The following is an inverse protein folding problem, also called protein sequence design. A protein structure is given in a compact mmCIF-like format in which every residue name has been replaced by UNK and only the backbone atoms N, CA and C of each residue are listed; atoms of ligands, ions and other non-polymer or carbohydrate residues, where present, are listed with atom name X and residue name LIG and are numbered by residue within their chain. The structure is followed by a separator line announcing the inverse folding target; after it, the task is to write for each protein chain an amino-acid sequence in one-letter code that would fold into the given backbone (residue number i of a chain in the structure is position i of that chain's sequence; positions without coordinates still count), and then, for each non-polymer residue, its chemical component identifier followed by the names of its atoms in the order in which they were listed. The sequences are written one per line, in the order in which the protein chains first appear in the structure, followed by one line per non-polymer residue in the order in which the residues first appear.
data_IF_498916156284
#
_entry.id   IF_498916156284
#
_cell.length_a   1.000
_cell.length_b   1.000
_cell.length_c   1.000
_cell.angle_alpha   90.00
_cell.angle_beta   90.00
_cell.angle_gamma   90.00
#
_symmetry.space_group_name_H-M   'P 1'
#
loop_
_entity.id
_entity.type
_entity.pdbx_description
1 polymer ?
#
# COMPACT_ATOMS: atom_id res chain seq x y z
N UNK A 1 8.14 -32.65 -3.01
CA UNK A 1 8.08 -30.78 -3.61
C UNK A 1 6.87 -31.33 -4.05
N UNK A 2 6.75 -32.22 -5.83
CA UNK A 2 5.70 -32.04 -6.36
C UNK A 2 4.87 -33.05 -5.57
N UNK A 3 4.65 -34.05 -4.58
CA UNK A 3 3.81 -34.52 -3.72
C UNK A 3 2.79 -33.62 -3.42
N UNK A 4 3.18 -32.60 -2.39
CA UNK A 4 3.00 -31.47 -1.86
C UNK A 4 2.05 -30.79 -2.84
N UNK A 5 1.80 -30.26 -4.11
CA UNK A 5 1.10 -29.34 -4.55
C UNK A 5 -0.09 -30.57 -5.14
N UNK A 6 -0.11 -31.76 -5.78
CA UNK A 6 -1.15 -33.11 -5.21
C UNK A 6 -1.76 -33.20 -4.81
N UNK A 7 -1.36 -33.32 -2.96
CA UNK A 7 -1.81 -33.17 -2.07
C UNK A 7 -2.74 -31.93 -1.67
N UNK A 8 -2.12 -30.91 -1.98
CA UNK A 8 -3.15 -29.70 -2.41
C UNK A 8 -4.39 -29.54 -2.75
N UNK A 9 -3.88 -29.77 -4.06
CA UNK A 9 -4.79 -30.07 -5.29
C UNK A 9 -6.43 -31.21 -4.80
N UNK A 10 -5.56 -32.17 -4.28
CA UNK A 10 -6.86 -33.20 -3.93
C UNK A 10 -7.21 -32.43 -2.26
N UNK A 11 -6.82 -32.11 -1.17
CA UNK A 11 -7.02 -32.09 -0.11
C UNK A 11 -7.86 -30.69 0.02
N UNK A 12 -7.86 -29.67 -0.94
CA UNK A 12 -7.85 -28.08 -0.49
C UNK A 12 -8.37 -27.33 -1.69
N UNK A 13 -8.07 -27.64 -2.89
CA UNK A 13 -8.56 -27.29 -4.06
C UNK A 13 -10.20 -27.60 -4.36
N UNK A 14 -9.59 -29.45 -4.50
CA UNK A 14 -10.69 -29.91 -4.58
C UNK A 14 -12.44 -30.02 -3.53
N UNK A 15 -11.72 -29.54 -2.47
CA UNK A 15 -12.35 -29.61 -0.86
C UNK A 15 -13.33 -28.17 -1.07
N UNK A 16 -12.63 -27.27 -1.53
CA UNK A 16 -13.33 -25.90 -1.20
C UNK A 16 -12.63 -25.28 -2.76
N UNK A 17 -13.59 -25.47 -4.04
CA UNK A 17 -13.26 -25.19 -5.09
C UNK A 17 -12.95 -23.92 -5.48
N UNK A 18 -12.17 -23.17 -5.91
CA UNK A 18 -11.71 -21.81 -6.47
C UNK A 18 -10.72 -21.97 -7.78
N UNK A 19 -10.59 -20.39 -8.55
CA UNK A 19 -9.84 -20.47 -9.31
C UNK A 19 -8.47 -19.98 -8.77
N UNK A 20 -7.32 -20.78 -9.10
CA UNK A 20 -6.17 -20.41 -8.86
C UNK A 20 -5.37 -20.06 -9.81
N UNK A 21 -4.26 -18.80 -10.09
CA UNK A 21 -3.56 -18.58 -10.81
C UNK A 21 -2.33 -19.88 -10.91
N UNK A 22 -1.53 -20.48 -12.36
CA UNK A 22 -0.57 -20.97 -11.68
C UNK A 22 0.82 -20.60 -11.25
N UNK A 23 0.98 -19.84 -11.12
CA UNK A 23 2.19 -18.54 -10.54
C UNK A 23 2.23 -18.91 -9.30
N UNK A 24 0.81 -18.84 -8.29
CA UNK A 24 1.01 -19.20 -7.06
C UNK A 24 1.15 -20.71 -6.87
N UNK A 25 0.68 -21.71 -7.57
CA UNK A 25 1.09 -23.05 -7.56
C UNK A 25 2.45 -23.23 -7.34
N UNK A 26 3.21 -22.46 -8.91
CA UNK A 26 4.50 -22.35 -8.82
C UNK A 26 5.54 -21.81 -7.96
N UNK A 27 5.03 -20.76 -6.95
CA UNK A 27 5.63 -20.22 -5.98
C UNK A 27 5.72 -21.08 -4.77
N UNK A 28 4.51 -22.17 -4.54
CA UNK A 28 4.74 -23.13 -3.53
C UNK A 28 5.68 -24.44 -3.77
N UNK A 29 6.20 -24.40 -5.06
CA UNK A 29 7.57 -25.48 -5.70
C UNK A 29 8.26 -24.29 -5.00
N UNK A 30 8.82 -23.52 -5.21
CA UNK A 30 10.04 -22.42 -5.46
C UNK A 30 9.93 -22.23 -4.10
N UNK A 31 9.14 -21.98 -2.86
CA UNK A 31 9.07 -21.22 -2.09
C UNK A 31 10.09 -21.91 -0.64
N UNK A 32 10.68 -23.03 -1.01
CA UNK A 32 12.05 -23.86 -0.48
C UNK A 32 13.04 -23.42 -0.97
N UNK A 33 12.95 -22.55 -1.90
CA UNK A 33 14.62 -21.83 -2.30
C UNK A 33 13.74 -20.59 -2.54
N UNK A 34 14.43 -19.67 -1.43
CA UNK A 34 14.33 -18.10 -1.06
C UNK A 34 14.55 -17.22 -2.36
N UNK A 35 13.38 -16.13 -2.50
CA UNK A 35 13.59 -15.12 -3.39
C UNK A 35 11.97 -15.31 -4.35
N UNK A 36 11.53 -13.98 -4.63
CA UNK A 36 10.60 -13.41 -5.27
C UNK A 36 11.05 -14.16 -7.24
N UNK A 37 11.14 -15.18 -6.92
CA UNK A 37 11.70 -15.29 -8.68
C UNK A 37 10.62 -15.37 -9.62
N UNK A 38 10.51 -14.69 -10.86
CA UNK A 38 9.53 -14.43 -11.74
C UNK A 38 9.95 -15.94 -12.77
N UNK A 39 8.53 -16.22 -12.49
CA UNK A 39 8.47 -17.77 -12.59
C UNK A 39 8.40 -17.96 -13.96
N UNK A 40 9.60 -18.79 -14.49
CA UNK A 40 9.98 -18.94 -15.85
C UNK A 40 8.65 -19.80 -16.61
N UNK A 41 8.54 -19.32 -18.03
CA UNK A 41 7.29 -19.75 -18.39
C UNK A 41 7.78 -20.93 -18.59
N UNK A 42 9.12 -21.80 -19.01
CA UNK A 42 9.04 -23.30 -19.19
C UNK A 42 9.01 -23.85 -17.86
N UNK A 43 8.79 -23.56 -16.31
CA UNK A 43 8.45 -24.24 -15.33
C UNK A 43 6.74 -23.75 -15.34
N UNK A 44 5.83 -22.94 -15.92
CA UNK A 44 4.64 -22.88 -15.89
C UNK A 44 4.15 -23.85 -16.63
N UNK A 45 4.75 -24.06 -18.09
CA UNK A 45 4.22 -25.50 -18.80
C UNK A 45 4.84 -26.59 -18.41
N UNK A 46 5.65 -26.65 -17.78
CA UNK A 46 6.13 -28.39 -17.43
C UNK A 46 4.69 -28.72 -15.99
N UNK A 47 4.82 -27.79 -15.12
CA UNK A 47 4.28 -27.77 -14.28
C UNK A 47 2.66 -28.11 -14.61
N UNK A 48 1.78 -27.66 -15.96
CA UNK A 48 0.65 -27.49 -16.37
C UNK A 48 0.79 -29.27 -17.22
N UNK A 49 1.49 -29.29 -17.78
CA UNK A 49 1.45 -30.58 -18.43
C UNK A 49 1.81 -31.61 -17.37
N UNK A 50 2.11 -31.48 -16.06
CA UNK A 50 2.81 -32.33 -15.15
C UNK A 50 1.04 -32.72 -14.26
N UNK A 51 0.61 -31.40 -14.18
CA UNK A 51 -0.95 -31.60 -13.44
C UNK A 51 -1.89 -31.87 -14.46
N UNK A 52 -1.80 -32.06 -15.94
CA UNK A 52 -2.91 -32.53 -16.34
C UNK A 52 -2.64 -33.88 -16.55
N UNK A 53 -1.16 -34.22 -17.31
CA UNK A 53 -1.29 -36.08 -16.38
C UNK A 53 -1.84 -36.79 -15.86
N UNK A 54 -1.63 -36.27 -14.48
CA UNK A 54 -2.29 -36.42 -12.70
C UNK A 54 -3.64 -36.52 -12.59
N UNK A 55 -4.49 -35.06 -12.70
CA UNK A 55 -5.85 -35.12 -12.94
C UNK A 55 -6.52 -35.09 -13.90
N UNK A 56 -6.00 -35.07 -15.68
CA UNK A 56 -6.31 -35.22 -16.49
C UNK A 56 -7.97 -34.10 -16.86
N UNK A 57 -9.04 -34.30 -16.89
CA UNK A 57 -10.25 -33.51 -17.48
C UNK A 57 -10.68 -32.78 -15.52
N UNK A 58 -10.28 -33.23 -14.37
CA UNK A 58 -10.79 -32.92 -13.51
C UNK A 58 -10.43 -31.65 -12.83
N UNK A 59 -9.29 -30.86 -14.12
CA UNK A 59 -8.25 -29.65 -13.48
C UNK A 59 -8.70 -29.34 -14.81
N UNK A 60 -8.82 -27.98 -14.69
CA UNK A 60 -9.06 -27.38 -15.61
C UNK A 60 -8.63 -26.25 -15.97
N UNK A 61 -7.74 -25.76 -17.18
CA UNK A 61 -6.66 -24.64 -17.71
C UNK A 61 -6.99 -23.58 -18.51
N UNK A 62 -7.18 -22.43 -18.52
CA UNK A 62 -7.85 -21.49 -19.32
C UNK A 62 -6.36 -19.97 -18.81
N UNK A 63 -7.26 -19.38 -19.88
CA UNK A 63 -5.81 -17.66 -19.83
C UNK A 63 -6.94 -16.65 -19.39
N UNK A 64 -6.36 -16.10 -19.28
CA UNK A 64 -7.17 -14.51 -19.17
C UNK A 64 -6.15 -13.71 -18.98
N UNK A 65 -6.06 -12.64 -19.58
CA UNK A 65 -5.30 -11.37 -19.92
C UNK A 65 -3.62 -11.47 -19.60
N UNK A 66 -3.26 -12.69 -20.67
CA UNK A 66 -1.61 -13.56 -20.54
C UNK A 66 -1.29 -14.18 -19.22
N UNK A 67 -2.01 -14.67 -18.10
CA UNK A 67 -2.31 -15.69 -16.88
C UNK A 67 -3.00 -16.43 -17.04
N UNK A 68 -2.22 -17.97 -16.60
CA UNK A 68 -2.95 -19.12 -16.94
C UNK A 68 -3.36 -19.13 -15.58
N UNK A 69 -4.65 -19.73 -15.58
CA UNK A 69 -5.69 -20.24 -14.07
C UNK A 69 -6.00 -21.64 -14.39
N UNK A 70 -5.52 -21.91 -12.82
CA UNK A 70 -6.52 -23.47 -13.17
C UNK A 70 -7.73 -23.77 -11.84
N UNK A 71 -8.57 -24.41 -12.66
CA UNK A 71 -9.95 -24.39 -11.78
C UNK A 71 -10.60 -26.15 -11.12
N UNK A 72 -10.77 -26.24 -10.45
CA UNK A 72 -11.44 -28.14 -10.63
C UNK A 72 -12.86 -28.04 -11.63
N UNK A 73 -13.31 -29.51 -11.83
CA UNK A 73 -14.09 -29.37 -12.31
C UNK A 73 -15.83 -29.20 -11.78
N UNK A 74 -15.13 -29.64 -10.25
CA UNK A 74 -16.24 -29.72 -9.45
C UNK A 74 -17.11 -27.98 -9.09
N UNK A 75 -16.26 -26.77 -9.72
CA UNK A 75 -16.69 -26.03 -9.28
C UNK A 75 -17.68 -25.18 -10.45
N UNK A 76 -18.55 -25.05 -10.04
CA UNK A 76 -20.06 -24.41 -10.34
C UNK A 76 -20.33 -23.41 -10.72
N UNK A 77 -20.82 -22.89 -11.94
CA UNK A 77 -21.23 -21.82 -12.05
C UNK A 77 -22.09 -20.57 -11.36
N UNK A 78 -22.49 -21.30 -10.20
CA UNK A 78 -23.19 -20.66 -9.24
C UNK A 78 -21.95 -20.08 -8.24
N UNK A 79 -21.01 -21.15 -7.92
CA UNK A 79 -20.32 -20.44 -7.04
C UNK A 79 -19.90 -19.36 -7.27
N UNK A 80 -18.99 -19.51 -8.92
CA UNK A 80 -18.27 -18.47 -9.68
C UNK A 80 -19.06 -17.09 -9.42
N UNK A 81 -20.22 -17.14 -9.95
CA UNK A 81 -21.09 -16.16 -9.60
C UNK A 81 -21.31 -15.60 -8.26
N UNK A 82 -21.62 -16.45 -7.18
CA UNK A 82 -21.57 -16.13 -5.85
C UNK A 82 -20.00 -15.18 -5.52
N UNK A 83 -19.12 -15.63 -5.62
CA UNK A 83 -18.16 -15.23 -5.44
C UNK A 83 -17.86 -13.74 -6.29
N UNK A 84 -17.97 -13.72 -7.22
CA UNK A 84 -18.00 -12.90 -8.47
C UNK A 84 -18.91 -11.33 -7.68
N UNK A 85 -19.56 -11.85 -7.18
CA UNK A 85 -21.17 -10.80 -6.60
C UNK A 85 -20.30 -10.22 -5.08
N UNK A 86 -19.87 -10.92 -4.47
CA UNK A 86 -19.00 -10.91 -3.31
C UNK A 86 -18.08 -9.65 -3.30
N UNK A 87 -16.67 -10.50 -4.47
CA UNK A 87 -15.49 -9.35 -4.49
C UNK A 87 -15.73 -8.55 -5.14
N UNK A 88 -17.26 -7.78 -6.11
CA UNK A 88 -17.59 -6.71 -6.79
C UNK A 88 -17.88 -5.73 -5.58
N UNK A 89 -18.82 -6.15 -4.51
CA UNK A 89 -19.26 -5.75 -3.72
C UNK A 89 -18.43 -5.11 -2.37
N UNK A 90 -17.03 -5.95 -2.29
CA UNK A 90 -15.90 -5.67 -1.28
C UNK A 90 -15.15 -4.19 -2.00
N UNK A 91 -15.00 -4.50 -3.42
CA UNK A 91 -14.71 -3.88 -4.16
C UNK A 91 -15.04 -2.09 -4.13
N UNK A 92 -16.13 -2.13 -4.21
CA UNK A 92 -16.88 -1.06 -4.13
C UNK A 92 -17.07 -0.42 -2.39
N UNK A 93 -16.94 -1.45 -1.62
CA UNK A 93 -16.81 -1.07 0.07
C UNK A 93 -15.47 -0.32 0.21
N UNK A 94 -14.52 -0.53 -0.61
CA UNK A 94 -12.85 -0.18 -0.39
C UNK A 94 -12.74 0.86 -1.14
N UNK A 95 -13.44 1.38 -2.58
CA UNK A 95 -13.96 2.41 -2.97
C UNK A 95 -13.75 3.47 -1.94
N UNK A 96 -15.30 3.55 -1.67
CA UNK A 96 -15.79 4.38 -0.49
C UNK A 96 -14.87 4.54 0.02
N UNK A 97 -14.30 3.62 0.84
CA UNK A 97 -13.62 4.09 2.37
C UNK A 97 -12.72 4.93 1.87
N UNK A 98 -11.95 4.73 0.68
CA UNK A 98 -10.45 5.46 0.30
C UNK A 98 -11.05 6.58 -0.41
N UNK A 99 -12.07 6.98 -0.95
CA UNK A 99 -13.19 7.93 -1.27
C UNK A 99 -13.37 8.97 -0.24
N UNK A 100 -13.42 8.18 1.16
CA UNK A 100 -13.67 9.10 2.37
C UNK A 100 -12.45 9.42 2.38
N UNK A 101 -11.27 8.49 2.85
CA UNK A 101 -9.89 8.99 3.23
C UNK A 101 -9.41 10.25 2.69
N UNK A 102 -9.65 10.01 0.97
CA UNK A 102 -9.08 11.16 -0.37
C UNK A 102 -10.39 12.57 0.64
N UNK A 103 -11.19 12.51 0.90
CA UNK A 103 -12.27 13.62 0.97
C UNK A 103 -11.54 13.85 2.53
N UNK A 104 -11.35 13.36 3.91
CA UNK A 104 -10.69 13.79 4.90
C UNK A 104 -9.59 14.61 4.59
N UNK A 105 -8.67 13.78 3.58
CA UNK A 105 -7.17 14.39 3.73
C UNK A 105 -7.65 15.87 3.36
N UNK A 106 -8.27 16.02 1.77
CA UNK A 106 -8.45 17.23 1.55
C UNK A 106 -9.03 18.46 2.12
N UNK A 107 -9.75 18.20 3.20
CA UNK A 107 -10.88 18.74 4.07
C UNK A 107 -9.81 19.24 5.44
N UNK A 108 -8.91 18.37 5.58
CA UNK A 108 -8.06 18.79 6.43
C UNK A 108 -6.86 19.60 5.91
N UNK A 109 -6.62 19.25 4.79
CA UNK A 109 -5.76 20.39 4.07
C UNK A 109 -6.23 21.80 3.62
N UNK A 110 -7.45 21.56 3.32
CA UNK A 110 -8.13 22.94 3.52
C UNK A 110 -8.25 23.47 5.04
N UNK A 111 -8.68 22.85 5.54
CA UNK A 111 -9.10 23.39 6.97
C UNK A 111 -7.38 23.86 7.92
N UNK A 112 -6.15 23.24 7.83
CA UNK A 112 -4.97 23.59 8.40
C UNK A 112 -4.57 24.71 7.42
N UNK A 113 -5.34 24.54 6.02
CA UNK A 113 -4.55 26.09 5.11
C UNK A 113 -4.90 27.07 5.45
N UNK A 114 -6.56 27.09 5.99
CA UNK A 114 -7.10 27.73 6.24
C UNK A 114 -7.15 28.66 7.72
N UNK A 115 -6.58 27.77 8.71
CA UNK A 115 -6.52 27.99 10.33
C UNK A 115 -4.81 28.84 10.33
N UNK A 116 -4.19 28.06 9.38
CA UNK A 116 -3.08 29.05 8.96
C UNK A 116 -2.79 29.83 8.58
N UNK A 117 -3.50 30.00 7.76
CA UNK A 117 -3.92 31.84 7.03
C UNK A 117 -4.51 32.79 8.11
N UNK A 118 -5.53 32.16 8.82
CA UNK A 118 -6.52 32.95 9.99
C UNK A 118 -5.11 33.63 11.04
N UNK A 119 -4.21 32.40 11.65
CA UNK A 119 -3.57 32.72 12.59
C UNK A 119 -2.12 33.11 12.71
N UNK A 120 -1.88 33.16 11.37
CA UNK A 120 -0.90 33.95 10.66
C UNK A 120 -1.21 34.75 9.98
N UNK A 121 -2.26 36.24 10.30
CA UNK A 121 -2.47 37.19 9.92
C UNK A 121 -1.24 38.18 10.59
N UNK A 122 0.19 37.64 9.91
CA UNK A 122 1.04 38.00 9.84
C UNK A 122 0.95 39.14 8.12
N UNK A 123 0.85 40.24 8.67
CA UNK A 123 1.00 41.18 7.46
C UNK A 123 3.07 41.02 7.61
N UNK A 124 3.26 40.97 5.78
CA UNK A 124 4.41 40.67 5.60
C UNK A 124 5.23 41.39 6.45
N UNK A 125 6.06 40.14 7.29
CA UNK A 125 7.25 40.11 8.26
C UNK A 125 8.46 40.64 7.61
N UNK A 126 8.63 42.02 7.67
CA UNK A 126 10.09 42.57 7.40
C UNK A 126 10.51 42.08 7.35
N UNK A 127 11.64 42.19 6.28
CA UNK A 127 12.97 41.43 6.16
C UNK A 127 14.07 40.96 6.77
N UNK A 128 14.15 41.97 7.88
CA UNK A 128 14.48 42.15 9.13
C UNK A 128 14.54 41.12 10.56
N UNK A 129 13.29 41.04 10.63
CA UNK A 129 13.15 39.87 11.62
C UNK A 129 13.14 38.00 10.93
N UNK A 130 13.83 37.93 9.98
CA UNK A 130 14.43 36.45 9.61
C UNK A 130 15.83 36.33 9.80
N UNK A 131 16.61 37.02 10.93
CA UNK A 131 18.32 36.97 11.02
C UNK A 131 18.34 36.46 12.35
N UNK A 132 17.06 36.24 13.28
CA UNK A 132 17.26 35.42 14.35
C UNK A 132 16.47 34.41 14.60
N UNK A 133 16.94 33.09 14.64
CA UNK A 133 16.02 31.53 14.99
C UNK A 133 14.78 31.66 14.52
N UNK A 134 14.90 29.85 13.76
CA UNK A 134 13.91 29.47 13.72
C UNK A 134 12.33 29.67 13.50
N UNK A 135 11.44 29.78 12.83
CA UNK A 135 9.92 29.96 12.20
C UNK A 135 9.71 28.60 13.33
N UNK A 136 8.63 29.73 14.32
CA UNK A 136 8.13 29.03 15.31
C UNK A 136 6.72 28.19 14.78
N UNK A 137 7.29 26.28 14.85
CA UNK A 137 6.15 25.37 14.02
C UNK A 137 4.92 25.59 15.14
N UNK A 138 3.46 25.88 14.84
CA UNK A 138 2.05 26.08 15.14
C UNK A 138 2.34 24.54 15.84
N UNK A 139 1.36 24.57 17.27
CA UNK A 139 2.05 23.47 18.16
C UNK A 139 0.86 22.07 17.15
N UNK A 140 0.02 22.18 16.54
CA UNK A 140 -1.27 21.57 15.56
C UNK A 140 -0.61 20.62 14.33
N UNK A 141 0.56 21.57 13.93
CA UNK A 141 1.07 20.66 12.89
C UNK A 141 2.19 19.95 13.79
N UNK A 142 2.78 20.26 14.98
CA UNK A 142 3.62 19.46 15.48
C UNK A 142 2.87 17.89 16.22
N UNK A 143 1.75 18.35 16.51
CA UNK A 143 1.55 17.26 16.98
C UNK A 143 0.74 16.22 15.38
N UNK A 144 0.01 16.97 14.85
CA UNK A 144 -0.07 16.17 13.31
C UNK A 144 0.82 15.46 13.15
N UNK A 145 1.92 15.72 12.78
CA UNK A 145 3.09 15.67 12.15
C UNK A 145 4.10 13.87 12.89
N UNK A 146 3.42 14.22 14.41
CA UNK A 146 4.20 13.60 15.47
C UNK A 146 3.33 12.29 15.83
N UNK A 147 2.29 12.15 15.44
CA UNK A 147 1.06 11.45 15.33
C UNK A 147 1.24 10.71 14.18
N UNK A 148 1.22 11.32 12.60
CA UNK A 148 1.81 10.77 11.52
C UNK A 148 3.25 9.76 11.42
N UNK A 149 4.13 10.35 12.55
CA UNK A 149 5.73 9.85 11.81
C UNK A 149 5.98 8.78 12.88
N UNK A 150 5.33 8.62 14.49
CA UNK A 150 5.46 8.22 15.60
C UNK A 150 4.17 7.10 15.88
N UNK A 151 3.17 7.22 15.01
CA UNK A 151 1.90 6.77 15.48
C UNK A 151 1.39 7.00 17.07
N UNK A 152 0.96 5.72 17.56
CA UNK A 152 0.50 6.05 19.16
C UNK A 152 1.56 5.75 20.49
N UNK A 153 2.92 5.68 19.43
CA UNK A 153 4.18 5.03 20.25
C UNK A 153 4.87 6.62 20.73
N UNK A 154 6.05 6.51 21.26
CA UNK A 154 6.46 7.50 21.81
C UNK A 154 7.37 8.49 21.41
N UNK A 155 8.28 9.49 21.26
CA UNK A 155 8.77 10.12 20.30
C UNK A 155 10.26 9.55 20.71
N UNK A 156 11.24 9.69 19.71
CA UNK A 156 12.48 9.22 19.92
C UNK A 156 13.33 10.82 18.81
N UNK A 157 14.58 11.25 19.53
CA UNK A 157 15.08 12.39 19.16
C UNK A 157 15.10 12.37 17.64
N UNK A 158 15.50 10.88 17.02
CA UNK A 158 15.07 11.21 15.55
C UNK A 158 13.49 11.61 15.03
N UNK A 159 12.78 11.06 15.65
CA UNK A 159 11.55 11.54 15.31
C UNK A 159 11.04 12.53 15.34
N UNK A 160 11.48 13.37 16.44
CA UNK A 160 11.56 15.12 16.51
C UNK A 160 11.99 15.60 15.36
N UNK A 161 13.52 15.40 15.14
CA UNK A 161 14.29 16.13 14.06
C UNK A 161 13.25 16.23 12.65
N UNK A 162 13.02 14.85 12.55
CA UNK A 162 12.16 14.79 11.32
C UNK A 162 10.59 15.30 11.28
N UNK A 163 9.97 15.36 12.83
CA UNK A 163 8.68 16.29 12.63
C UNK A 163 9.38 17.72 12.01
N UNK A 164 10.49 18.35 12.80
CA UNK A 164 10.81 19.47 12.78
C UNK A 164 11.29 20.28 11.38
N UNK A 165 11.86 18.87 10.97
CA UNK A 165 12.24 19.42 9.27
C UNK A 165 11.00 19.18 8.61
N UNK A 166 9.96 18.53 8.43
CA UNK A 166 8.74 18.42 7.72
C UNK A 166 7.88 19.32 7.71
N UNK A 167 7.63 19.85 9.05
CA UNK A 167 6.84 21.07 9.45
C UNK A 167 7.80 22.86 8.53
N UNK A 168 8.97 22.55 8.69
CA UNK A 168 9.42 23.47 7.85
C UNK A 168 9.41 23.40 6.62
N UNK A 169 9.47 22.54 5.62
CA UNK A 169 9.09 22.09 4.33
C UNK A 169 7.88 22.31 4.19
N UNK A 170 6.45 22.15 5.02
CA UNK A 170 5.22 22.54 4.92
C UNK A 170 5.30 24.35 4.87
N UNK A 171 6.04 24.53 6.00
CA UNK A 171 5.55 26.01 5.97
C UNK A 171 6.10 26.22 4.94
N UNK A 172 7.53 25.90 4.16
CA UNK A 172 7.94 27.07 3.07
C UNK A 172 7.17 26.44 1.53
N UNK A 173 6.74 25.51 1.51
CA UNK A 173 5.79 25.30 0.65
C UNK A 173 4.23 26.00 0.69
N UNK A 174 3.92 25.58 1.75
CA UNK A 174 1.89 27.32 2.31
C UNK A 174 2.50 28.61 1.44
N UNK A 175 4.01 28.72 1.59
CA UNK A 175 4.34 30.16 1.54
C UNK A 175 4.78 30.41 0.09
N UNK A 176 5.14 29.50 -0.77
CA UNK A 176 5.83 29.06 -1.99
C UNK A 176 6.97 30.18 -2.33
N UNK A 177 7.88 29.65 -0.81
CA UNK A 177 9.30 30.47 -0.69
C UNK A 177 9.56 31.75 -0.59
N UNK A 178 8.36 32.22 -0.34
CA UNK A 178 8.76 33.26 0.49
C UNK A 178 9.09 33.42 2.21
N UNK A 179 9.25 32.71 2.70
CA UNK A 179 10.12 32.51 4.31
C UNK A 179 11.00 31.56 3.73
N UNK A 180 12.11 32.16 3.85
CA UNK A 180 13.37 31.18 4.10
C UNK A 180 13.38 30.50 5.18
N UNK A 181 13.34 28.97 5.33
CA UNK A 181 13.48 28.34 6.44
C UNK A 181 14.71 27.46 6.35
N UNK A 182 15.51 27.61 8.12
CA UNK A 182 16.44 26.86 8.20
C UNK A 182 16.64 25.38 8.52
N UNK A 183 16.19 25.07 7.25
CA UNK A 183 16.78 23.25 6.87
C UNK A 183 17.85 22.58 7.69
N UNK A 184 19.07 24.18 7.16
CA UNK A 184 20.32 23.45 7.61
C UNK A 184 21.02 23.34 9.09
N UNK A 185 19.86 24.01 9.83
CA UNK A 185 20.58 24.03 11.39
C UNK A 185 19.72 22.87 11.98
N UNK A 186 18.51 22.13 11.05
CA UNK A 186 17.78 21.06 11.84
C UNK A 186 18.26 19.48 11.44
N UNK A 187 18.84 19.40 10.29
CA UNK A 187 19.42 18.03 10.08
C UNK A 187 21.19 18.11 11.08
N UNK A 188 21.42 16.80 11.85
CA UNK A 188 23.08 17.08 12.19
C UNK A 188 23.38 16.64 11.00
N UNK A 189 24.52 17.41 10.82
CA UNK A 189 25.40 17.14 9.87
C UNK A 189 26.27 15.74 10.41
N UNK A 190 26.09 14.80 9.70
CA UNK A 190 27.38 13.30 10.03
C UNK A 190 28.57 13.17 10.84
#
# INVERSE_FOLDING_TARGET
MIRCIFNFIRTDLFLNPRIVPIVDVATDILSSDTFSVDVRDSIKKNLQRTLQREFGESLIFFNVKHRVYLMPDNLTKREIAAECVNLKAEVKAFEERTMKVTLCVQLLHCDTRSKMLITMNVGRLSQQELTSDYVKIPDYLRVFLHTLICGSGGSSARADTLVWSMAQDIINAVHRGTIRTSKHVLLPWS
#
